data_IF_262560594665
#
_entry.id   IF_262560594665
#
_cell.length_a   1.000
_cell.length_b   1.000
_cell.length_c   1.000
_cell.angle_alpha   90.00
_cell.angle_beta   90.00
_cell.angle_gamma   90.00
#
_symmetry.space_group_name_H-M   'P 1'
#
loop_
_entity.id
_entity.type
_entity.pdbx_description
1 polymer ?
#
# COMPACT_ATOMS: atom_id res chain seq x y z
N UNK A 1 -22.28 7.88 30.23
CA UNK A 1 -21.23 7.29 30.78
C UNK A 1 -20.87 6.32 29.71
N UNK A 2 -19.20 6.57 29.38
CA UNK A 2 -18.35 5.41 29.00
C UNK A 2 -17.22 6.56 27.83
N UNK A 3 -16.72 7.79 28.50
CA UNK A 3 -15.76 8.41 27.75
C UNK A 3 -14.10 8.82 28.98
N UNK A 4 -13.86 7.01 28.96
CA UNK A 4 -12.21 7.46 29.62
C UNK A 4 -12.02 6.03 29.50
N UNK A 5 -11.35 5.72 28.62
CA UNK A 5 -10.17 4.69 28.61
C UNK A 5 -9.24 4.89 27.50
N UNK A 6 -8.60 6.00 27.15
CA UNK A 6 -7.73 6.10 26.01
C UNK A 6 -6.27 6.55 26.87
N UNK A 7 -5.82 6.85 28.34
CA UNK A 7 -4.60 7.41 28.23
C UNK A 7 -3.76 5.63 28.89
N UNK A 8 -3.36 5.04 27.63
CA UNK A 8 -2.05 3.85 27.74
C UNK A 8 -0.92 4.53 27.39
N UNK A 9 0.45 5.14 28.33
CA UNK A 9 1.63 4.97 28.23
C UNK A 9 2.31 5.07 26.62
N UNK A 10 2.75 5.92 26.08
CA UNK A 10 3.60 6.25 25.05
C UNK A 10 4.89 5.66 25.90
N UNK A 11 5.55 4.81 25.79
CA UNK A 11 6.83 4.17 26.07
C UNK A 11 7.85 4.73 24.68
N UNK A 12 8.83 5.53 25.33
CA UNK A 12 9.71 6.37 24.34
C UNK A 12 10.45 4.83 23.65
N UNK A 13 10.69 4.35 22.53
CA UNK A 13 11.42 3.55 21.80
C UNK A 13 12.12 4.40 21.34
N UNK A 14 13.48 5.02 21.55
CA UNK A 14 14.69 5.36 20.85
C UNK A 14 15.29 4.30 20.11
N UNK A 15 15.23 4.37 18.99
CA UNK A 15 15.91 3.32 17.69
C UNK A 15 15.51 3.70 16.53
N UNK A 16 15.90 4.10 15.75
CA UNK A 16 15.88 4.38 14.24
C UNK A 16 14.18 4.77 13.74
N UNK A 17 13.99 6.21 14.27
CA UNK A 17 12.99 6.77 13.73
C UNK A 17 14.35 7.92 12.83
N UNK A 18 12.95 7.74 11.73
CA UNK A 18 13.41 8.83 10.48
C UNK A 18 13.49 9.94 11.19
N UNK A 19 14.48 11.02 11.19
CA UNK A 19 14.95 12.27 11.50
C UNK A 19 14.16 13.37 10.47
N UNK A 20 13.40 13.04 9.73
CA UNK A 20 12.19 14.15 9.18
C UNK A 20 10.96 14.58 9.69
N UNK A 21 10.78 14.27 11.22
CA UNK A 21 9.94 14.37 11.98
C UNK A 21 9.71 16.24 12.77
N UNK A 22 10.88 16.37 12.34
CA UNK A 22 10.94 17.97 12.76
C UNK A 22 10.96 18.95 11.20
N UNK A 23 9.64 19.68 11.51
CA UNK A 23 9.83 20.54 10.36
C UNK A 23 11.24 21.72 10.68
N UNK A 24 11.42 21.97 9.16
CA UNK A 24 13.22 22.78 9.06
C UNK A 24 12.46 23.81 8.43
N UNK A 25 13.10 25.29 8.72
CA UNK A 25 12.92 26.07 7.83
C UNK A 25 13.08 26.37 6.43
N UNK A 26 14.47 25.17 6.22
CA UNK A 26 14.91 24.77 4.75
C UNK A 26 13.94 24.45 3.99
N UNK A 27 12.59 24.16 4.54
CA UNK A 27 11.30 23.52 4.01
C UNK A 27 10.15 24.35 3.44
N UNK A 28 10.92 25.26 3.45
CA UNK A 28 9.78 27.06 2.99
C UNK A 28 10.47 27.80 1.91
N UNK A 29 11.85 27.29 1.54
CA UNK A 29 12.45 27.52 0.13
C UNK A 29 11.40 27.31 -0.66
N UNK A 30 11.78 28.45 -1.62
CA UNK A 30 11.08 28.42 -2.42
C UNK A 30 10.70 27.16 -4.14
N UNK A 31 11.49 26.62 -3.99
CA UNK A 31 11.77 25.39 -4.84
C UNK A 31 10.45 24.53 -4.30
N UNK A 32 10.01 24.16 -2.78
CA UNK A 32 8.85 23.61 -2.59
C UNK A 32 7.77 24.45 -2.07
N UNK A 33 7.54 25.79 -2.73
CA UNK A 33 6.69 26.38 -3.02
C UNK A 33 4.97 25.54 -3.83
N UNK A 34 5.45 25.08 -4.97
CA UNK A 34 4.68 24.27 -5.89
C UNK A 34 3.37 23.27 -4.98
N UNK A 35 4.88 22.21 -3.88
CA UNK A 35 4.30 21.45 -3.26
C UNK A 35 3.82 21.69 -2.26
N UNK A 36 3.98 22.73 -1.73
CA UNK A 36 3.21 23.73 -0.38
C UNK A 36 1.51 24.24 -0.50
N UNK A 37 1.60 24.64 -1.98
CA UNK A 37 0.86 25.03 -3.08
C UNK A 37 -0.34 23.86 -3.12
N UNK A 38 0.22 22.64 -3.49
CA UNK A 38 -0.40 21.52 -4.15
C UNK A 38 -1.32 21.11 -2.71
N UNK A 39 -0.73 20.84 -1.63
CA UNK A 39 -0.55 20.28 -0.49
C UNK A 39 -2.12 21.21 0.33
N UNK A 40 -1.75 22.55 0.16
CA UNK A 40 -3.03 23.53 0.54
C UNK A 40 -4.31 23.33 -0.02
N UNK A 41 -4.43 22.89 -1.61
CA UNK A 41 -5.38 23.01 -2.58
C UNK A 41 -5.96 21.60 -2.07
N UNK A 42 -5.06 20.22 -1.78
CA UNK A 42 -5.87 18.93 -1.08
C UNK A 42 -6.23 19.15 -0.06
N UNK A 43 -6.11 19.91 0.64
CA UNK A 43 -6.26 20.19 2.51
C UNK A 43 -7.88 20.86 2.33
N UNK A 44 -7.41 21.85 1.64
CA UNK A 44 -9.18 22.73 0.95
C UNK A 44 -9.91 21.95 0.59
N UNK A 45 -9.63 20.58 -0.79
CA UNK A 45 -10.83 19.63 -1.40
C UNK A 45 -10.99 18.78 -0.07
N UNK A 46 -10.29 18.32 0.79
CA UNK A 46 -10.54 17.50 1.74
C UNK A 46 -11.74 17.49 2.93
N UNK A 47 -11.93 19.51 2.83
CA UNK A 47 -12.73 19.89 3.50
C UNK A 47 -14.45 19.28 3.14
N UNK A 48 -14.45 19.37 1.62
CA UNK A 48 -15.77 19.10 1.13
C UNK A 48 -16.33 17.63 1.91
N UNK A 49 -18.00 17.28 1.88
CA UNK A 49 -18.25 15.83 2.51
C UNK A 49 -17.83 14.96 1.46
N UNK A 50 -17.69 13.44 2.26
CA UNK A 50 -16.93 12.99 1.52
C UNK A 50 -17.65 12.52 0.33
N UNK A 51 -19.22 12.06 -0.06
CA UNK A 51 -19.68 11.64 -0.83
C UNK A 51 -19.29 12.59 -2.55
N UNK A 52 -19.10 13.92 -1.73
CA UNK A 52 -18.72 15.01 -3.57
C UNK A 52 -17.43 14.77 -3.84
N UNK A 53 -16.37 14.65 -2.56
CA UNK A 53 -15.00 14.44 -2.74
C UNK A 53 -14.59 13.40 -3.61
N UNK A 54 -15.48 12.13 -3.19
CA UNK A 54 -14.97 10.80 -3.73
C UNK A 54 -15.29 11.23 -5.12
N UNK A 55 -16.70 12.12 -5.62
CA UNK A 55 -17.00 11.94 -7.02
C UNK A 55 -16.35 12.99 -8.16
N UNK A 56 -15.63 13.69 -7.31
CA UNK A 56 -14.91 14.69 -8.08
C UNK A 56 -13.44 13.71 -8.02
N UNK A 57 -12.77 12.95 -7.20
CA UNK A 57 -11.75 12.15 -7.10
C UNK A 57 -11.96 11.12 -8.64
N UNK A 58 -13.09 10.75 -8.35
CA UNK A 58 -13.58 9.92 -10.11
C UNK A 58 -13.84 10.24 -10.98
N UNK A 59 -14.21 11.61 -10.92
CA UNK A 59 -14.82 12.95 -12.53
C UNK A 59 -13.06 12.77 -13.11
N UNK A 60 -12.48 13.42 -12.20
CA UNK A 60 -11.06 13.86 -12.58
C UNK A 60 -10.18 12.97 -12.85
N UNK A 61 -10.42 11.59 -11.85
CA UNK A 61 -9.81 10.20 -12.52
C UNK A 61 -9.92 9.72 -13.84
N UNK A 62 -11.28 9.89 -14.48
CA UNK A 62 -11.56 9.77 -15.82
C UNK A 62 -11.14 10.28 -16.76
N UNK A 63 -11.55 11.96 -16.50
CA UNK A 63 -10.94 13.49 -17.33
C UNK A 63 -9.25 12.89 -17.39
N UNK A 64 -8.20 12.11 -16.63
CA UNK A 64 -7.06 11.81 -16.31
C UNK A 64 -6.79 10.93 -17.34
N UNK A 65 -7.63 9.95 -17.86
CA UNK A 65 -7.29 9.13 -18.74
C UNK A 65 -6.67 10.02 -20.45
N UNK A 66 -7.56 10.92 -20.49
CA UNK A 66 -7.09 11.69 -21.87
C UNK A 66 -6.08 12.21 -21.91
N UNK A 67 -5.06 12.73 -21.11
CA UNK A 67 -4.01 13.13 -20.81
C UNK A 67 -2.82 11.99 -20.21
N UNK A 68 -3.21 10.92 -19.79
CA UNK A 68 -2.20 9.99 -19.40
C UNK A 68 -1.87 9.22 -19.95
N UNK A 69 -1.83 9.33 -21.76
CA UNK A 69 -2.02 8.05 -22.17
C UNK A 69 -0.54 6.77 -22.35
N UNK A 70 0.49 7.62 -21.56
CA UNK A 70 1.59 6.58 -21.15
C UNK A 70 1.29 5.62 -19.91
N UNK A 71 0.62 5.78 -19.48
CA UNK A 71 -0.20 5.16 -18.08
C UNK A 71 -1.33 4.25 -18.67
N UNK A 72 -2.03 5.12 -19.30
CA UNK A 72 -3.35 4.26 -20.08
C UNK A 72 -2.42 2.99 -20.58
N UNK A 73 -1.68 3.36 -21.68
CA UNK A 73 -0.75 1.63 -22.24
C UNK A 73 -0.34 0.93 -21.22
N UNK A 74 0.22 1.51 -20.31
CA UNK A 74 1.00 0.71 -19.48
C UNK A 74 0.01 -0.30 -18.60
N UNK A 75 -1.44 0.31 -18.05
CA UNK A 75 -2.70 -0.18 -17.09
C UNK A 75 -2.92 -1.17 -18.19
N UNK A 76 -3.41 -0.75 -19.66
CA UNK A 76 -4.28 -2.15 -20.53
C UNK A 76 -3.09 -3.02 -21.09
N UNK A 77 -2.01 -2.98 -20.84
CA UNK A 77 -0.64 -3.95 -21.19
C UNK A 77 -0.18 -5.11 -20.24
N UNK A 78 -0.16 -4.37 -18.80
CA UNK A 78 -0.65 -5.72 -17.62
C UNK A 78 -1.86 -6.06 -17.83
N UNK A 79 -3.10 -5.51 -17.73
CA UNK A 79 -4.50 -6.31 -17.51
C UNK A 79 -4.26 -7.64 -18.69
N UNK A 80 -4.25 -7.18 -19.94
CA UNK A 80 -4.03 -7.98 -21.13
C UNK A 80 -2.98 -9.18 -20.92
N UNK A 81 -1.78 -8.88 -19.63
CA UNK A 81 -0.65 -10.13 -19.40
C UNK A 81 -1.14 -10.64 -18.44
N UNK A 82 -2.08 -10.54 -17.37
CA UNK A 82 -2.37 -10.71 -16.36
C UNK A 82 -3.71 -11.80 -16.64
N UNK A 83 -4.38 -11.26 -17.83
CA UNK A 83 -5.95 -12.07 -18.40
C UNK A 83 -5.81 -11.70 -19.64
N UNK A 84 -5.03 -12.95 -20.17
CA UNK A 84 -4.93 -13.17 -21.87
C UNK A 84 -6.44 -12.96 -22.53
N UNK A 85 -7.22 -13.43 -22.01
CA UNK A 85 -8.73 -14.12 -22.62
C UNK A 85 -10.08 -13.26 -21.92
N UNK A 86 -9.75 -12.56 -21.65
CA UNK A 86 -10.24 -10.57 -21.30
C UNK A 86 -11.16 -10.49 -22.44
N UNK A 87 -12.52 -10.66 -22.26
CA UNK A 87 -12.84 -9.78 -23.57
C UNK A 87 -12.89 -8.41 -23.27
N UNK A 88 -13.68 -7.81 -24.24
CA UNK A 88 -12.74 -6.43 -24.49
C UNK A 88 -13.57 -5.43 -24.07
N UNK A 89 -14.84 -5.33 -23.90
CA UNK A 89 -15.88 -5.16 -22.96
C UNK A 89 -15.77 -4.91 -21.32
N UNK A 90 -14.99 -6.40 -20.72
CA UNK A 90 -14.64 -5.94 -19.24
C UNK A 90 -13.22 -5.38 -19.32
N UNK A 91 -12.25 -5.49 -20.02
CA UNK A 91 -10.52 -5.05 -20.30
C UNK A 91 -10.87 -3.23 -19.90
N UNK A 92 -12.03 -2.68 -21.25
CA UNK A 92 -12.40 -1.27 -21.34
C UNK A 92 -12.88 -0.96 -19.62
N UNK A 93 -13.71 -1.59 -19.00
CA UNK A 93 -14.19 -0.90 -17.88
C UNK A 93 -13.50 -1.47 -17.13
N UNK A 94 -12.50 -2.29 -16.94
CA UNK A 94 -11.07 -2.39 -15.33
C UNK A 94 -10.38 -1.27 -15.50
N UNK A 95 -9.96 -1.42 -17.08
CA UNK A 95 -9.10 0.12 -17.27
C UNK A 95 -9.71 1.61 -16.91
N UNK A 96 -11.34 1.63 -17.43
CA UNK A 96 -11.95 2.64 -16.65
C UNK A 96 -11.83 3.33 -15.32
N UNK A 97 -12.15 1.70 -14.44
CA UNK A 97 -12.09 1.77 -12.83
C UNK A 97 -10.99 2.39 -12.56
N UNK A 98 -10.45 1.57 -13.15
CA UNK A 98 -8.80 1.81 -12.56
C UNK A 98 -8.33 3.56 -12.53
N UNK A 99 -8.96 4.34 -13.53
CA UNK A 99 -8.73 5.55 -13.74
C UNK A 99 -9.13 6.01 -13.06
N UNK A 100 -10.76 5.92 -12.23
CA UNK A 100 -11.43 6.43 -11.58
C UNK A 100 -10.33 6.29 -10.15
N UNK A 101 -10.18 5.05 -9.99
CA UNK A 101 -9.27 4.67 -8.66
C UNK A 101 -8.07 5.80 -8.50
N UNK A 102 -7.97 6.18 -9.78
CA UNK A 102 -6.35 6.92 -9.52
C UNK A 102 -7.15 8.45 -8.82
N UNK A 103 -7.74 8.97 -9.66
CA UNK A 103 -8.29 10.70 -9.09
C UNK A 103 -9.12 9.88 -7.91
N UNK A 104 -9.35 9.19 -7.21
CA UNK A 104 -10.01 8.78 -5.69
C UNK A 104 -8.94 8.86 -4.95
N UNK A 105 -7.78 7.98 -5.38
CA UNK A 105 -6.92 7.39 -4.50
C UNK A 105 -6.21 8.75 -4.27
N UNK A 106 -6.10 10.00 -4.76
CA UNK A 106 -5.66 11.98 -4.53
C UNK A 106 -6.52 12.26 -3.03
N UNK A 107 -7.72 12.03 -3.19
CA UNK A 107 -8.77 12.42 -2.47
C UNK A 107 -8.43 11.87 -0.79
N UNK A 108 -8.40 10.22 -1.25
CA UNK A 108 -8.20 9.68 0.02
C UNK A 108 -6.34 9.79 0.92
N UNK A 109 -5.66 10.49 -0.36
CA UNK A 109 -4.34 10.61 0.67
C UNK A 109 -4.57 12.01 1.08
N UNK A 110 -5.37 12.67 0.90
CA UNK A 110 -5.92 13.78 1.56
C UNK A 110 -7.08 13.55 2.67
N UNK A 111 -7.67 12.50 2.54
CA UNK A 111 -8.36 12.08 3.72
C UNK A 111 -7.62 11.82 4.81
N UNK A 112 -6.53 10.91 4.86
CA UNK A 112 -5.55 9.66 5.55
C UNK A 112 -4.85 11.02 6.48
N UNK A 113 -3.85 12.27 5.47
CA UNK A 113 -3.53 13.13 6.40
C UNK A 113 -4.16 14.50 6.89
N UNK A 114 -5.66 14.45 6.63
CA UNK A 114 -5.80 15.76 7.28
C UNK A 114 -7.15 15.69 7.80
N UNK A 115 -7.82 14.41 8.01
CA UNK A 115 -8.89 14.19 8.47
C UNK A 115 -8.82 13.90 10.00
N UNK A 116 -9.18 14.14 11.02
CA UNK A 116 -9.49 13.59 12.36
C UNK A 116 -10.08 11.81 12.48
N UNK A 117 -9.30 11.19 13.27
CA UNK A 117 -10.25 10.26 13.43
C UNK A 117 -11.35 10.01 13.37
N UNK A 118 -12.50 10.52 14.26
CA UNK A 118 -13.93 10.29 14.23
C UNK A 118 -14.44 10.70 13.19
N UNK A 119 -13.59 11.62 11.92
CA UNK A 119 -13.99 11.49 10.94
C UNK A 119 -13.81 10.20 9.52
N UNK A 120 -12.85 9.93 9.77
CA UNK A 120 -12.54 8.97 9.31
C UNK A 120 -12.71 7.47 9.47
N UNK A 121 -13.16 7.30 11.00
CA UNK A 121 -14.28 5.75 11.44
C UNK A 121 -15.82 6.23 11.08
N UNK A 122 -15.90 6.66 10.46
CA UNK A 122 -17.16 6.47 9.71
C UNK A 122 -17.36 6.21 8.11
N UNK A 123 -16.23 5.67 7.73
CA UNK A 123 -16.48 5.58 6.21
C UNK A 123 -15.89 3.97 5.82
N UNK A 124 -15.13 3.41 6.96
CA UNK A 124 -15.21 2.05 7.20
C UNK A 124 -15.37 0.69 8.11
N UNK A 125 -15.31 -0.47 7.85
CA UNK A 125 -15.69 -1.53 8.41
C UNK A 125 -14.54 -2.35 8.35
N UNK A 126 -14.42 -2.98 9.23
CA UNK A 126 -13.28 -3.93 9.37
C UNK A 126 -13.45 -5.49 9.97
N UNK A 127 -12.95 -6.07 9.32
CA UNK A 127 -13.30 -7.89 8.91
C UNK A 127 -12.28 -8.29 9.44
N UNK A 128 -12.07 -9.08 10.31
CA UNK A 128 -10.46 -10.15 10.81
C UNK A 128 -9.17 -9.39 11.60
N UNK A 129 -9.90 -8.10 12.30
CA UNK A 129 -8.84 -8.08 13.47
C UNK A 129 -8.59 -9.18 14.11
N UNK A 130 -9.74 -9.75 14.91
CA UNK A 130 -9.06 -11.20 15.74
C UNK A 130 -7.81 -11.33 15.05
N UNK A 131 -7.81 -11.81 13.37
CA UNK A 131 -6.74 -12.82 13.41
C UNK A 131 -5.32 -11.86 13.20
N UNK A 132 -5.15 -10.88 13.06
CA UNK A 132 -4.02 -9.52 13.65
C UNK A 132 -3.85 -10.09 15.28
N UNK A 133 -4.80 -9.54 16.06
CA UNK A 133 -4.54 -10.15 17.24
C UNK A 133 -3.81 -11.09 17.93
N UNK A 134 -4.76 -12.38 17.55
CA UNK A 134 -3.87 -13.67 17.40
C UNK A 134 -3.09 -13.93 17.38
N UNK A 135 -2.62 -13.07 15.71
CA UNK A 135 -0.97 -13.59 15.39
C UNK A 135 -0.02 -12.77 16.57
N UNK A 136 -0.16 -11.54 16.82
CA UNK A 136 -0.18 -10.66 18.34
C UNK A 136 0.70 -11.54 19.22
N UNK A 137 -0.63 -12.32 19.62
CA UNK A 137 -0.73 -12.30 20.82
C UNK A 137 0.65 -13.60 21.13
N UNK A 138 1.37 -14.51 20.38
CA UNK A 138 2.17 -15.55 20.39
C UNK A 138 3.35 -15.11 20.52
N UNK A 139 3.84 -13.33 20.25
CA UNK A 139 5.01 -12.24 21.00
C UNK A 139 5.62 -12.78 19.61
N UNK A 140 5.52 -13.69 18.43
CA UNK A 140 6.22 -13.19 17.41
C UNK A 140 5.97 -11.80 16.41
N UNK A 141 6.79 -11.45 16.04
CA UNK A 141 6.37 -10.39 15.26
C UNK A 141 5.69 -10.77 13.71
N UNK A 142 4.49 -9.79 13.31
CA UNK A 142 4.04 -9.82 12.33
C UNK A 142 4.04 -9.33 11.15
N UNK A 143 4.51 -10.20 9.89
CA UNK A 143 4.72 -9.56 8.92
C UNK A 143 3.26 -9.36 7.76
N UNK A 144 2.85 -7.88 8.12
CA UNK A 144 1.49 -7.61 7.32
C UNK A 144 1.84 -7.21 5.87
N UNK A 145 1.62 -8.70 4.82
CA UNK A 145 1.29 -8.87 3.62
C UNK A 145 0.64 -7.75 2.78
N UNK A 146 0.82 -6.54 2.43
CA UNK A 146 0.07 -5.77 1.74
C UNK A 146 0.13 -5.71 0.22
N UNK A 147 -0.85 -5.30 -0.69
CA UNK A 147 -0.91 -5.11 -2.02
C UNK A 147 -1.14 -3.44 -2.38
N UNK A 148 -0.58 -2.83 -3.67
CA UNK A 148 -0.90 -1.75 -3.76
C UNK A 148 -1.89 -1.35 -4.43
N UNK A 149 -3.19 -1.36 -3.88
CA UNK A 149 -4.53 -0.85 -3.73
C UNK A 149 -4.22 0.55 -3.75
N UNK A 150 -5.08 1.24 -4.79
CA UNK A 150 -4.66 3.29 -4.82
C UNK A 150 -5.19 3.61 -3.87
N UNK A 151 -5.70 3.11 -2.83
CA UNK A 151 -6.50 3.50 -1.80
C UNK A 151 -5.13 3.74 -0.44
N UNK A 152 -4.19 3.25 -1.05
CA UNK A 152 -3.30 2.71 -0.34
C UNK A 152 -2.90 3.55 1.11
N UNK A 153 -2.48 5.01 0.97
CA UNK A 153 -2.48 5.86 2.08
C UNK A 153 -3.82 5.80 3.03
N UNK A 154 -5.15 5.87 2.42
CA UNK A 154 -6.16 5.72 3.63
C UNK A 154 -6.07 3.94 4.31
N UNK A 155 -5.71 3.00 3.61
CA UNK A 155 -5.57 1.82 4.10
C UNK A 155 -4.56 1.77 5.14
N UNK A 156 -3.46 2.54 4.83
CA UNK A 156 -2.15 2.75 6.07
C UNK A 156 -2.76 3.30 7.00
N UNK A 157 -3.85 4.56 7.05
CA UNK A 157 -4.18 5.17 8.36
C UNK A 157 -5.19 4.26 9.07
N UNK A 158 -6.37 3.85 8.47
CA UNK A 158 -7.33 3.07 8.66
C UNK A 158 -6.98 2.05 9.63
N UNK A 159 -5.79 1.20 9.12
CA UNK A 159 -4.92 0.15 9.76
C UNK A 159 -4.93 0.77 11.01
N UNK A 160 -4.04 1.65 11.02
CA UNK A 160 -3.00 2.18 11.78
C UNK A 160 -4.61 2.82 12.97
N UNK A 161 -5.36 3.11 12.86
CA UNK A 161 -6.43 3.42 13.78
C UNK A 161 -6.91 2.32 14.35
N UNK A 162 -6.82 1.01 13.97
CA UNK A 162 -7.82 -0.06 14.29
C UNK A 162 -6.30 -0.94 15.45
N UNK A 163 -4.96 -1.12 14.73
CA UNK A 163 -3.83 -1.69 15.03
C UNK A 163 -2.47 -0.64 14.66
N UNK A 164 -1.80 -0.33 15.52
CA UNK A 164 -1.03 0.91 15.43
C UNK A 164 0.55 -0.36 14.85
N UNK A 165 1.26 0.02 13.51
CA UNK A 165 2.26 -1.00 13.14
C UNK A 165 3.33 -0.15 12.47
N UNK A 166 4.33 -0.94 11.95
CA UNK A 166 5.24 -0.11 11.38
C UNK A 166 5.01 -0.11 9.86
N UNK A 167 5.60 0.50 8.83
CA UNK A 167 5.43 0.32 7.66
C UNK A 167 6.41 0.62 6.85
N UNK A 168 7.12 -0.74 5.81
CA UNK A 168 8.10 -0.52 4.86
C UNK A 168 7.93 0.98 4.10
N UNK A 169 8.90 1.66 3.61
CA UNK A 169 8.34 2.80 2.48
C UNK A 169 9.84 2.83 1.97
N UNK A 170 9.50 3.46 0.83
CA UNK A 170 10.39 4.56 -0.04
C UNK A 170 10.47 6.31 0.20
N UNK A 171 11.29 6.44 1.34
CA UNK A 171 11.43 7.99 1.08
C UNK A 171 11.26 8.96 -0.08
N UNK A 172 10.70 10.07 -0.16
CA UNK A 172 10.41 11.12 -1.23
C UNK A 172 11.55 11.69 -1.44
N UNK A 173 12.02 11.76 -2.87
CA UNK A 173 13.00 12.81 -3.42
C UNK A 173 12.51 14.20 -2.54
N UNK A 174 11.56 14.59 -3.02
CA UNK A 174 11.11 16.12 -2.33
C UNK A 174 10.91 16.09 -1.13
N UNK A 175 11.61 17.27 -0.32
CA UNK A 175 12.06 16.65 1.49
C UNK A 175 10.45 17.39 1.88
N UNK A 176 10.00 18.54 1.27
CA UNK A 176 8.94 18.94 1.70
C UNK A 176 7.49 17.74 1.49
N UNK A 177 7.71 17.26 0.72
CA UNK A 177 6.70 15.88 0.42
C UNK A 177 6.67 14.83 1.64
N UNK A 178 8.19 14.39 1.67
CA UNK A 178 8.28 13.75 2.54
C UNK A 178 7.69 13.71 3.91
N UNK A 179 8.35 15.04 4.08
CA UNK A 179 7.52 15.08 5.78
C UNK A 179 6.00 15.76 5.86
N UNK A 180 5.59 16.54 4.84
CA UNK A 180 4.26 16.12 4.57
C UNK A 180 3.34 14.21 4.79
N UNK A 181 4.11 13.78 4.08
CA UNK A 181 3.53 11.59 3.70
C UNK A 181 3.95 11.57 5.45
N UNK A 182 5.07 11.43 5.52
CA UNK A 182 5.75 11.10 6.91
C UNK A 182 4.66 11.42 8.14
N UNK A 183 4.94 12.64 8.23
CA UNK A 183 3.37 13.58 9.22
C UNK A 183 1.90 12.78 8.79
N UNK A 184 2.40 12.68 8.11
CA UNK A 184 0.66 11.96 7.62
C UNK A 184 0.85 10.60 8.16
N UNK A 185 1.48 9.78 7.70
CA UNK A 185 1.43 8.53 7.91
C UNK A 185 1.49 8.04 9.35
N UNK A 186 2.21 9.08 10.58
CA UNK A 186 3.05 8.96 11.48
C UNK A 186 1.75 9.31 12.38
N UNK A 187 0.19 9.61 12.36
CA UNK A 187 -0.83 9.64 12.60
C UNK A 187 -1.36 8.78 13.15
N UNK A 188 -1.29 7.71 12.67
CA UNK A 188 -1.53 6.14 13.38
C UNK A 188 -0.61 5.03 13.60
N UNK A 189 0.76 4.99 12.78
CA UNK A 189 1.21 4.12 12.85
C UNK A 189 2.15 4.53 13.62
N UNK A 190 3.03 3.46 14.10
CA UNK A 190 4.25 3.50 15.38
C UNK A 190 5.73 4.24 14.54
N UNK A 191 5.76 3.32 13.46
CA UNK A 191 7.13 3.76 12.52
C UNK A 191 6.96 3.52 11.25
N UNK A 192 8.11 4.65 10.48
CA UNK A 192 8.16 4.12 8.72
C UNK A 192 9.56 3.69 8.85
N UNK A 193 10.03 2.56 8.32
CA UNK A 193 11.19 1.92 7.84
C UNK A 193 11.58 2.32 6.41
N UNK A 194 12.67 2.71 6.40
CA UNK A 194 13.30 2.99 4.82
C UNK A 194 13.30 1.04 4.28
N UNK A 195 13.21 0.88 3.22
CA UNK A 195 12.92 0.03 2.42
C UNK A 195 14.53 -0.31 2.24
N UNK A 196 15.30 -0.01 2.43
CA UNK A 196 16.87 -0.20 2.41
C UNK A 196 17.55 -0.91 3.48
N UNK A 197 16.56 -0.48 4.94
CA UNK A 197 16.85 -0.93 6.04
C UNK A 197 16.32 -2.26 6.22
N UNK A 198 16.54 -3.34 5.67
CA UNK A 198 16.36 -4.62 6.40
C UNK A 198 16.54 -4.66 7.51
N UNK A 199 17.75 -4.46 8.16
CA UNK A 199 18.27 -4.87 9.54
C UNK A 199 17.00 -4.36 10.31
N UNK A 200 16.83 -3.33 10.39
CA UNK A 200 15.58 -2.41 11.04
C UNK A 200 14.10 -3.18 10.98
N UNK A 201 14.03 -3.66 9.93
CA UNK A 201 12.44 -4.69 9.62
C UNK A 201 12.72 -6.10 10.45
N UNK A 202 13.93 -6.94 10.49
CA UNK A 202 13.99 -8.12 10.80
C UNK A 202 14.07 -7.64 12.89
N UNK A 203 14.75 -6.57 13.26
CA UNK A 203 14.87 -6.36 14.59
C UNK A 203 13.51 -5.84 14.98
N UNK A 204 12.50 -5.18 14.49
CA UNK A 204 11.22 -4.95 14.31
C UNK A 204 10.82 -6.54 14.74
N UNK A 205 10.33 -7.03 13.50
CA UNK A 205 9.94 -8.12 13.72
C UNK A 205 10.34 -9.07 14.70
N UNK A 206 11.31 -8.96 15.32
CA UNK A 206 12.05 -9.75 16.72
C UNK A 206 12.00 -9.17 17.66
N UNK A 207 10.94 -7.93 17.68
CA UNK A 207 11.04 -7.82 19.00
C UNK A 207 9.08 -7.73 18.77
N UNK A 208 8.48 -8.54 18.33
CA UNK A 208 7.21 -8.83 18.50
C UNK A 208 6.26 -7.61 17.43
N UNK A 209 6.70 -6.60 16.68
CA UNK A 209 5.98 -5.35 16.12
C UNK A 209 5.43 -6.40 14.37
N UNK A 210 3.97 -5.67 14.25
CA UNK A 210 3.89 -5.71 13.43
C UNK A 210 4.10 -4.87 12.28
N UNK A 211 4.64 -5.41 11.04
CA UNK A 211 5.46 -4.59 9.75
C UNK A 211 4.77 -4.75 8.40
N UNK A 212 4.15 -3.82 8.42
CA UNK A 212 3.42 -4.13 6.35
C UNK A 212 4.79 -4.09 5.57
N UNK A 213 4.33 -4.87 4.58
CA UNK A 213 5.36 -4.91 3.60
C UNK A 213 4.34 -5.26 2.58
N UNK A 214 4.85 -5.01 1.26
CA UNK A 214 4.06 -5.02 -0.04
C UNK A 214 5.18 -5.49 -1.10
N UNK A 215 4.93 -6.75 -1.57
CA UNK A 215 6.30 -7.57 -2.37
C UNK A 215 5.67 -7.75 -3.57
N UNK A 216 4.40 -6.85 -4.62
CA UNK A 216 3.88 -7.02 -5.27
C UNK A 216 4.00 -6.12 -6.31
N UNK A 217 5.42 -5.31 -6.33
CA UNK A 217 5.90 -4.58 -7.26
C UNK A 217 7.31 -5.05 -7.79
N UNK A 218 7.76 -5.18 -9.16
CA UNK A 218 9.05 -4.84 -9.51
C UNK A 218 10.19 -4.08 -9.49
N UNK A 219 10.88 -4.48 -8.55
CA UNK A 219 11.77 -3.55 -7.48
C UNK A 219 13.30 -3.58 -8.56
N UNK A 220 13.48 -4.61 -10.09
CA UNK A 220 14.69 -4.57 -10.56
C UNK A 220 14.97 -6.00 -10.20
N UNK A 221 16.08 -6.38 -11.13
CA UNK A 221 16.58 -7.69 -10.73
C UNK A 221 17.35 -8.07 -9.84
N UNK A 222 17.85 -7.15 -9.00
CA UNK A 222 18.47 -7.85 -7.86
C UNK A 222 17.40 -8.03 -6.63
N UNK A 223 17.68 -8.68 -6.33
CA UNK A 223 16.90 -9.50 -5.05
C UNK A 223 15.72 -9.67 -5.52
N UNK A 224 15.57 -10.47 -6.76
CA UNK A 224 14.12 -11.04 -7.04
C UNK A 224 14.53 -12.32 -7.74
N UNK A 225 13.39 -13.04 -7.59
CA UNK A 225 13.66 -14.30 -8.47
C UNK A 225 12.16 -14.15 -9.48
N UNK A 226 12.45 -15.07 -10.41
CA UNK A 226 11.43 -15.23 -11.39
C UNK A 226 10.14 -16.31 -11.54
N UNK A 227 8.95 -15.97 -11.04
CA UNK A 227 8.15 -17.11 -10.51
C UNK A 227 6.84 -16.52 -11.55
N UNK A 228 5.57 -17.37 -11.48
CA UNK A 228 4.14 -17.08 -12.16
C UNK A 228 3.70 -15.87 -11.32
N UNK A 229 3.14 -15.06 -12.61
CA UNK A 229 2.07 -14.15 -11.61
C UNK A 229 0.89 -13.83 -12.96
N UNK A 230 -0.69 -14.05 -12.24
CA UNK A 230 -1.85 -14.59 -13.29
C UNK A 230 -0.86 -15.18 -14.45
N UNK A 231 -1.16 -14.99 -15.40
CA UNK A 231 -0.98 -15.96 -17.20
C UNK A 231 0.78 -15.29 -17.10
N UNK A 232 1.26 -14.51 -16.58
CA UNK A 232 3.02 -13.80 -16.76
C UNK A 232 3.25 -15.37 -15.98
N UNK A 233 4.32 -15.82 -17.06
CA UNK A 233 5.11 -17.53 -16.34
C UNK A 233 6.07 -16.86 -15.51
N UNK A 234 6.76 -15.97 -15.39
CA UNK A 234 8.22 -15.27 -15.35
C UNK A 234 7.83 -13.82 -14.76
N UNK A 235 7.29 -13.68 -13.68
CA UNK A 235 7.49 -12.11 -13.08
C UNK A 235 8.66 -12.15 -12.15
N UNK A 236 9.19 -11.36 -12.29
CA UNK A 236 9.84 -10.71 -11.14
C UNK A 236 9.46 -10.55 -10.31
N UNK A 237 9.83 -11.29 -8.88
CA UNK A 237 9.03 -11.10 -7.64
C UNK A 237 10.73 -10.78 -6.66
N UNK A 238 10.18 -10.03 -5.62
CA UNK A 238 10.94 -9.70 -4.66
C UNK A 238 11.35 -11.57 -3.77
N UNK A 239 12.89 -11.09 -3.16
CA UNK A 239 12.89 -11.97 -2.22
C UNK A 239 12.23 -11.79 -0.79
N UNK A 240 12.49 -10.40 -0.82
CA UNK A 240 11.82 -9.46 0.24
C UNK A 240 11.52 -10.47 1.74
N UNK A 241 10.24 -11.39 1.30
CA UNK A 241 9.19 -12.31 1.96
C UNK A 241 10.12 -13.29 2.53
N UNK A 242 10.69 -13.69 1.70
CA UNK A 242 11.37 -15.15 1.83
C UNK A 242 12.97 -14.83 3.19
N UNK A 243 13.50 -13.86 2.50
CA UNK A 243 14.98 -13.21 3.57
C UNK A 243 13.89 -13.09 4.31
N UNK A 244 12.83 -11.96 4.76
CA UNK A 244 12.41 -11.66 6.21
C UNK A 244 11.82 -12.67 6.82
N UNK A 245 10.88 -13.87 6.60
CA UNK A 245 10.46 -14.97 6.70
C UNK A 245 11.54 -16.03 7.51
N UNK A 246 12.33 -16.16 6.98
CA UNK A 246 13.66 -16.97 7.42
C UNK A 246 14.72 -16.31 8.73
N UNK A 247 14.54 -14.80 8.34
CA UNK A 247 15.39 -14.42 9.63
C UNK A 247 14.88 -13.74 10.96
N UNK A 248 13.57 -13.44 10.42
CA UNK A 248 12.77 -13.53 11.65
C UNK A 248 11.78 -14.55 11.93
N UNK A 249 11.13 -15.05 11.29
CA UNK A 249 10.20 -16.40 11.33
C UNK A 249 8.64 -15.70 11.82
N UNK A 250 8.13 -14.45 11.66
CA UNK A 250 7.14 -13.84 11.67
C UNK A 250 5.59 -15.09 11.45
N UNK A 251 4.52 -14.46 11.72
CA UNK A 251 3.56 -14.88 11.51
C UNK A 251 3.19 -13.85 10.41
N UNK A 252 2.25 -14.34 9.23
CA UNK A 252 2.54 -13.66 7.77
C UNK A 252 0.82 -13.86 7.39
N UNK A 253 0.25 -12.45 7.66
CA UNK A 253 -1.21 -12.30 7.20
C UNK A 253 -1.14 -11.36 6.14
N UNK A 254 -2.59 -11.59 5.35
CA UNK A 254 -3.06 -10.23 4.22
C UNK A 254 -3.52 -8.99 4.79
N UNK A 255 -3.96 -7.85 4.26
CA UNK A 255 -4.44 -6.90 4.48
C UNK A 255 -4.58 -6.12 3.51
N UNK A 256 -5.55 -5.90 3.24
CA UNK A 256 -6.50 -5.06 2.28
C UNK A 256 -6.96 -4.10 2.39
N UNK A 257 -7.53 -2.41 2.01
CA UNK A 257 -8.62 -1.77 2.18
C UNK A 257 -9.25 -1.60 0.24
N UNK A 258 -10.69 -2.36 0.65
CA UNK A 258 -11.10 -2.30 -0.66
C UNK A 258 -12.36 -1.22 -0.39
N UNK A 259 -12.25 -0.42 -1.54
CA UNK A 259 -13.14 0.81 -1.60
C UNK A 259 -14.87 0.22 -1.83
N UNK A 260 -16.21 0.06 -0.91
CA UNK A 260 -17.19 -0.84 -1.65
C UNK A 260 -17.78 0.33 -3.01
N UNK A 261 -18.66 -1.01 -4.03
CA UNK A 261 -18.94 -0.80 -5.45
C UNK A 261 -19.86 0.74 -5.15
N UNK A 262 -20.76 1.13 -4.56
CA UNK A 262 -21.43 2.58 -4.31
C UNK A 262 -20.49 3.24 -3.83
N UNK A 263 -19.41 3.46 -3.57
CA UNK A 263 -18.52 4.86 -3.03
C UNK A 263 -18.68 5.03 -1.71
N UNK A 264 -19.45 4.39 -0.44
CA UNK A 264 -19.98 4.93 0.53
C UNK A 264 -18.53 4.98 1.78
N UNK A 265 -17.87 3.92 1.26
CA UNK A 265 -16.96 4.03 2.08
C UNK A 265 -16.02 2.67 1.96
N UNK A 266 -15.25 2.13 3.10
CA UNK A 266 -14.29 1.16 2.78
C UNK A 266 -14.66 -0.15 3.71
N UNK A 267 -14.13 -1.26 3.27
CA UNK A 267 -13.97 -2.32 3.97
C UNK A 267 -12.12 -2.81 3.73
N UNK A 268 -11.21 -2.48 5.21
CA UNK A 268 -10.24 -3.16 6.01
C UNK A 268 -10.85 -5.03 5.94
N UNK A 269 -9.98 -5.54 5.25
CA UNK A 269 -10.03 -7.43 5.09
C UNK A 269 -8.95 -7.60 6.13
N UNK A 270 -8.53 -8.43 6.85
CA UNK A 270 -7.36 -8.72 7.61
C UNK A 270 -7.57 -10.34 7.18
N UNK A 271 -7.06 -11.54 6.33
CA UNK A 271 -7.48 -12.53 6.52
C UNK A 271 -6.26 -13.33 7.64
N UNK A 272 -6.67 -14.58 7.86
CA UNK A 272 -6.06 -15.28 9.16
C UNK A 272 -4.58 -15.49 8.37
N UNK A 273 -3.81 -16.32 9.38
CA UNK A 273 -2.33 -16.32 9.04
C UNK A 273 -2.17 -17.24 7.85
N UNK A 274 -1.26 -16.81 7.19
CA UNK A 274 -0.94 -17.71 5.70
C UNK A 274 0.01 -19.18 6.37
N UNK A 275 -0.81 -20.30 5.72
CA UNK A 275 -0.26 -21.25 6.09
C UNK A 275 0.64 -21.88 5.00
N UNK A 276 1.56 -23.03 5.36
CA UNK A 276 2.60 -23.81 4.35
C UNK A 276 3.36 -23.19 3.66
N UNK A 277 3.81 -22.23 4.01
CA UNK A 277 4.52 -21.30 3.10
C UNK A 277 5.96 -21.96 3.68
N UNK A 278 6.33 -21.90 2.17
CA UNK A 278 7.72 -22.92 1.61
C UNK A 278 9.03 -22.17 2.23
N UNK A 279 9.53 -22.15 3.44
CA UNK A 279 10.55 -21.23 4.21
C UNK A 279 11.73 -21.89 3.69
N UNK A 280 11.60 -23.43 2.49
CA UNK A 280 13.28 -23.26 2.48
C UNK A 280 13.34 -23.59 1.00
N UNK A 281 12.27 -23.28 0.30
CA UNK A 281 12.38 -23.19 -1.16
C UNK A 281 12.59 -21.64 -1.60
N UNK A 282 13.12 -20.62 -2.02
CA UNK A 282 13.44 -19.07 -2.62
C UNK A 282 11.91 -19.19 -3.90
N UNK A 283 11.90 -20.17 -4.61
CA UNK A 283 11.36 -20.04 -5.80
C UNK A 283 9.74 -20.46 -5.61
N UNK A 284 9.56 -21.36 -4.92
CA UNK A 284 8.62 -22.07 -4.19
C UNK A 284 7.49 -21.07 -3.28
N UNK A 285 8.98 -20.19 -2.55
CA UNK A 285 8.27 -19.13 -1.75
C UNK A 285 7.39 -17.71 -2.29
N UNK A 286 8.49 -17.81 -3.17
CA UNK A 286 7.86 -16.17 -4.54
C UNK A 286 6.94 -17.12 -5.23
N UNK A 287 6.85 -17.99 -5.28
CA UNK A 287 5.80 -18.93 -6.35
C UNK A 287 4.15 -18.97 -5.40
N UNK A 288 4.33 -18.86 -4.19
CA UNK A 288 3.62 -18.93 -2.73
C UNK A 288 3.19 -17.59 -3.07
N UNK A 289 3.85 -16.71 -2.67
CA UNK A 289 3.72 -14.98 -2.20
C UNK A 289 2.81 -14.89 -3.44
N UNK A 290 3.30 -15.01 -5.04
CA UNK A 290 2.48 -14.39 -6.04
C UNK A 290 0.70 -14.72 -6.05
N UNK A 291 0.56 -16.32 -5.45
CA UNK A 291 -0.93 -16.61 -5.79
C UNK A 291 -1.42 -15.91 -4.41
N UNK A 292 -1.00 -15.96 -3.04
CA UNK A 292 -1.59 -14.89 -2.11
C UNK A 292 -2.04 -13.56 -2.48
N UNK A 293 -0.86 -13.02 -3.39
CA UNK A 293 -1.22 -11.22 -4.34
C UNK A 293 -2.09 -11.55 -4.92
N UNK A 294 -2.35 -12.41 -5.45
CA UNK A 294 -3.16 -12.65 -6.92
C UNK A 294 -4.68 -12.81 -6.33
N UNK A 295 -4.98 -13.30 -5.67
CA UNK A 295 -6.20 -13.77 -4.75
C UNK A 295 -6.79 -12.61 -4.05
N UNK A 296 -5.59 -11.28 -3.27
CA UNK A 296 -5.85 -10.45 -3.05
C UNK A 296 -6.64 -9.28 -4.21
N UNK A 297 -5.87 -8.91 -5.04
CA UNK A 297 -5.81 -8.48 -6.40
C UNK A 297 -7.28 -9.03 -6.64
N UNK A 298 -7.87 -9.86 -7.07
CA UNK A 298 -8.74 -10.22 -7.71
C UNK A 298 -10.58 -9.55 -7.02
N UNK A 299 -9.82 -9.56 -5.53
CA UNK A 299 -11.16 -8.72 -4.96
C UNK A 299 -11.54 -7.62 -5.30
N UNK A 300 -10.87 -6.84 -5.62
CA UNK A 300 -11.30 -5.46 -6.62
C UNK A 300 -9.98 -4.18 -7.22
N UNK A 301 -10.02 -5.53 -8.40
CA UNK A 301 -8.94 -5.19 -9.77
C UNK A 301 -8.99 -4.45 -10.45
N UNK A 302 -9.83 -3.31 -10.35
CA UNK A 302 -10.21 -2.19 -10.84
C UNK A 302 -9.44 -1.22 -10.02
N UNK A 303 -8.97 -2.04 -8.54
CA UNK A 303 -8.53 -0.11 -7.25
C UNK A 303 -6.83 -0.82 -7.49
N UNK A 304 -6.82 -1.79 -7.84
CA UNK A 304 -4.89 -2.11 -7.93
C UNK A 304 -4.45 -1.42 -8.52
N UNK A 305 -3.09 -1.36 -8.73
CA UNK A 305 -1.94 0.01 -8.99
C UNK A 305 -1.81 -0.37 -10.55
N UNK A 306 -2.59 -0.80 -11.63
CA UNK A 306 -1.94 -1.22 -12.97
C UNK A 306 -1.16 -0.19 -13.51
N UNK A 307 -1.24 0.96 -13.08
CA UNK A 307 -0.45 1.82 -13.52
C UNK A 307 0.87 1.85 -13.67
N UNK A 308 1.53 1.15 -12.59
CA UNK A 308 2.84 0.51 -12.87
C UNK A 308 3.42 -0.35 -13.39
N UNK A 309 4.07 -0.02 -14.08
CA UNK A 309 5.13 -1.93 -14.82
C UNK A 309 5.65 -2.67 -14.39
N UNK A 310 4.61 -3.28 -13.88
CA UNK A 310 4.82 -4.78 -12.89
C UNK A 310 5.92 -5.55 -13.32
N UNK A 311 5.71 -5.91 -14.73
CA UNK A 311 6.51 -7.10 -15.76
C UNK A 311 8.12 -6.50 -16.26
N UNK A 312 8.68 -5.07 -16.01
CA UNK A 312 9.61 -4.43 -16.53
C UNK A 312 10.79 -5.40 -16.80
N UNK A 313 11.07 -5.91 -15.80
CA UNK A 313 12.25 -6.97 -15.29
C UNK A 313 12.08 -8.62 -15.86
N UNK A 314 12.93 -8.33 -17.03
CA UNK A 314 12.72 -9.57 -17.62
C UNK A 314 14.16 -10.78 -17.29
N UNK A 315 13.69 -12.05 -17.26
CA UNK A 315 15.40 -12.56 -17.60
C UNK A 315 15.94 -12.26 -18.86
N UNK A 316 17.20 -12.75 -18.04
CA UNK A 316 18.54 -12.72 -19.07
C UNK A 316 18.25 -12.67 -20.78
N UNK A 317 18.64 -12.14 -21.59
CA UNK A 317 18.10 -12.86 -23.53
C UNK A 317 16.24 -12.48 -23.20
N UNK A 318 15.51 -12.22 -22.84
CA UNK A 318 13.96 -11.97 -22.86
C UNK A 318 13.81 -10.83 -23.13
N UNK A 319 13.09 -10.61 -24.11
CA UNK A 319 12.46 -8.86 -24.75
C UNK A 319 11.55 -8.27 -23.65
N UNK A 320 11.30 -7.02 -23.82
CA UNK A 320 10.58 -6.37 -22.87
C UNK A 320 9.10 -6.13 -23.43
N UNK A 321 8.61 -6.62 -22.03
CA UNK A 321 6.70 -6.61 -22.53
C UNK A 321 6.22 -5.51 -22.77
N UNK A 322 6.82 -4.49 -22.23
CA UNK A 322 6.06 -3.12 -22.43
C UNK A 322 7.38 -2.26 -23.62
N UNK A 323 6.15 -2.31 -25.06
CA UNK A 323 6.96 -1.15 -26.16
C UNK A 323 6.53 0.11 -25.79
#
# INVERSE_FOLDING_TARGET
>A
MDSLLCAIHFSRHEGVMTKSRQFRSTLLHPRYWFTWFGLGVLWLLVQLPYPILIRLGAGAGKLSRRFLKRRERITRRNIELCFPNIDEEKKEAMIAGNFESLGMALAETGIAWFWCDARVRRYFKVSGLENLQHAQSHQRGVMVIGVHFMSLELGGRITGLCQPMMAMYRPHNNQAMEWAQTKGRMRSNKAMIDRRDLRGMVQALKKGEAVWFAPDQDYGPKGSVFAPLFAVKQAATTNGTFVLSRLAKPAMLTIVLIRNQDKSGYQLIIQPELENYPYEDEAAAAAYMNRVIEKEILRAPDQYLWLHRRFKTRPPGEASLYI
#
